data_IF_032781428580
#
_entry.id   IF_032781428580
#
_cell.length_a   1.000
_cell.length_b   1.000
_cell.length_c   1.000
_cell.angle_alpha   90.00
_cell.angle_beta   90.00
_cell.angle_gamma   90.00
#
_symmetry.space_group_name_H-M   'P 1'
#
loop_
_entity.id
_entity.type
_entity.pdbx_description
1 polymer ?
#
# COMPACT_ATOMS: atom_id res chain seq x y z
N UNK A 1 -6.36 -13.79 -33.97
CA UNK A 1 -5.34 -14.31 -34.94
C UNK A 1 -4.60 -14.63 -33.21
N UNK A 2 -4.10 -15.78 -33.24
CA UNK A 2 -3.53 -16.62 -32.34
C UNK A 2 -1.89 -16.73 -32.41
N UNK A 3 -1.29 -15.43 -31.73
CA UNK A 3 0.39 -14.94 -31.95
C UNK A 3 1.15 -16.56 -31.05
N UNK A 4 1.99 -17.23 -32.05
CA UNK A 4 2.75 -18.63 -31.49
C UNK A 4 3.67 -17.69 -30.84
N UNK A 5 4.43 -16.65 -31.41
CA UNK A 5 5.75 -16.28 -31.07
C UNK A 5 6.22 -15.30 -31.12
N UNK A 6 6.41 -14.89 -30.08
CA UNK A 6 7.10 -12.88 -30.51
C UNK A 6 8.49 -12.69 -30.80
N UNK A 7 8.59 -12.01 -31.88
CA UNK A 7 10.05 -11.67 -32.13
C UNK A 7 11.01 -9.97 -31.76
N UNK A 8 9.72 -9.51 -31.46
CA UNK A 8 10.30 -8.67 -31.65
C UNK A 8 9.09 -7.12 -31.20
N UNK A 9 9.52 -6.22 -29.88
CA UNK A 9 8.08 -5.13 -29.96
C UNK A 9 9.21 -3.70 -30.79
N UNK A 10 7.47 -3.13 -30.98
CA UNK A 10 8.07 -1.96 -31.68
C UNK A 10 7.36 -0.86 -30.75
N UNK A 11 8.49 0.13 -30.14
CA UNK A 11 8.11 1.15 -29.37
C UNK A 11 8.57 2.73 -29.60
N UNK A 12 6.95 2.96 -29.88
CA UNK A 12 6.96 4.39 -30.70
C UNK A 12 7.78 5.38 -29.52
N UNK A 13 8.82 6.35 -29.89
CA UNK A 13 9.18 7.07 -28.71
C UNK A 13 8.20 9.15 -28.97
N UNK A 14 8.14 9.95 -28.03
CA UNK A 14 7.26 10.94 -28.60
C UNK A 14 7.63 11.52 -29.16
N UNK A 15 9.06 11.43 -30.09
CA UNK A 15 9.85 12.22 -31.24
C UNK A 15 9.42 11.16 -32.39
N UNK A 16 8.42 10.25 -32.29
CA UNK A 16 7.52 9.82 -33.57
C UNK A 16 8.47 8.27 -33.75
N UNK A 17 9.96 8.35 -33.72
CA UNK A 17 10.59 7.39 -33.97
C UNK A 17 10.27 6.03 -33.30
N UNK A 18 10.82 4.70 -33.82
CA UNK A 18 10.03 3.39 -33.51
C UNK A 18 11.27 2.77 -33.16
N UNK A 19 11.46 2.33 -32.12
CA UNK A 19 12.85 1.25 -32.22
C UNK A 19 12.32 0.16 -31.56
N UNK A 20 13.15 -0.89 -32.49
CA UNK A 20 12.79 -2.27 -32.24
C UNK A 20 12.99 -3.34 -30.89
N UNK A 21 12.43 -3.58 -30.23
CA UNK A 21 12.85 -4.35 -29.24
C UNK A 21 12.57 -6.07 -29.22
N UNK A 22 14.29 -6.77 -29.33
CA UNK A 22 13.99 -8.22 -29.76
C UNK A 22 13.41 -8.99 -28.26
N UNK A 23 12.14 -10.09 -28.83
CA UNK A 23 12.19 -11.52 -27.60
C UNK A 23 13.64 -11.88 -27.45
N UNK A 24 14.35 -11.59 -25.92
CA UNK A 24 15.24 -12.98 -25.66
C UNK A 24 15.47 -14.53 -26.26
N UNK A 25 15.59 -14.92 -27.12
CA UNK A 25 15.26 -16.36 -27.77
C UNK A 25 14.97 -17.20 -26.37
N UNK A 26 15.94 -17.12 -25.15
CA UNK A 26 15.82 -17.81 -24.27
C UNK A 26 14.85 -18.07 -23.22
N UNK A 27 13.75 -16.98 -23.51
CA UNK A 27 12.25 -17.08 -23.31
C UNK A 27 11.38 -17.91 -23.49
N UNK A 28 10.97 -18.70 -22.56
CA UNK A 28 9.92 -19.91 -22.72
C UNK A 28 8.58 -19.15 -23.37
N UNK A 29 8.12 -19.05 -24.50
CA UNK A 29 6.80 -18.71 -25.40
C UNK A 29 5.68 -19.80 -25.76
N UNK A 30 5.65 -20.87 -25.14
CA UNK A 30 4.84 -21.70 -25.03
C UNK A 30 3.59 -21.60 -24.26
N UNK A 31 3.40 -20.96 -23.66
CA UNK A 31 2.16 -20.46 -23.35
C UNK A 31 1.37 -19.09 -24.40
N UNK A 32 2.54 -18.26 -24.80
CA UNK A 32 1.67 -17.13 -25.28
C UNK A 32 0.64 -17.21 -25.85
N UNK A 33 0.27 -18.25 -26.97
CA UNK A 33 -0.65 -18.24 -28.07
C UNK A 33 -1.89 -18.31 -27.48
N UNK A 34 -1.94 -18.82 -26.19
CA UNK A 34 -3.08 -18.64 -25.09
C UNK A 34 -3.83 -17.45 -24.40
N UNK A 35 -2.91 -16.68 -24.62
CA UNK A 35 -3.14 -15.17 -23.86
C UNK A 35 -4.23 -14.51 -24.86
N UNK A 36 -5.10 -13.66 -23.87
CA UNK A 36 -5.97 -13.33 -24.70
C UNK A 36 -5.46 -11.75 -23.71
N UNK A 37 -5.09 -10.71 -24.38
CA UNK A 37 -3.96 -9.21 -24.07
C UNK A 37 -5.21 -8.55 -23.23
N UNK A 38 -6.62 -8.66 -24.22
CA UNK A 38 -7.68 -7.83 -23.34
C UNK A 38 -8.32 -8.26 -21.63
N UNK A 39 -7.55 -9.69 -21.78
CA UNK A 39 -8.17 -9.71 -20.26
C UNK A 39 -7.09 -9.52 -19.18
N UNK A 40 -6.18 -8.64 -19.02
CA UNK A 40 -4.47 -8.66 -18.60
C UNK A 40 -4.45 -6.97 -18.33
N UNK A 41 -4.36 -6.30 -17.29
CA UNK A 41 -4.20 -5.25 -16.68
C UNK A 41 -2.99 -4.86 -15.96
N UNK A 42 -1.95 -3.74 -16.37
CA UNK A 42 -0.52 -3.70 -15.38
C UNK A 42 -0.48 -2.28 -14.88
N UNK A 43 -0.67 -2.23 -13.62
CA UNK A 43 0.03 -1.12 -12.50
C UNK A 43 1.17 -1.21 -12.53
N UNK A 44 1.90 0.06 -12.06
CA UNK A 44 3.10 -0.10 -11.59
C UNK A 44 2.89 0.30 -10.11
N UNK A 45 3.79 -0.60 -9.25
CA UNK A 45 4.19 -0.36 -8.28
C UNK A 45 5.81 0.47 -7.53
N UNK A 46 5.48 1.03 -6.71
CA UNK A 46 7.25 1.47 -5.84
C UNK A 46 7.06 1.38 -4.57
N UNK A 47 8.57 0.36 -4.39
CA UNK A 47 8.46 0.20 -2.86
C UNK A 47 9.90 1.13 -2.58
N UNK A 48 10.13 1.44 -1.38
CA UNK A 48 11.26 2.90 -1.07
C UNK A 48 12.49 1.92 -0.76
N UNK A 49 12.97 1.07 -1.66
CA UNK A 49 13.91 0.87 -2.22
C UNK A 49 14.65 0.45 -2.96
N UNK A 50 16.02 -0.09 -3.56
CA UNK A 50 16.28 -0.15 -4.71
C UNK A 50 15.87 -1.79 -5.45
N UNK A 51 15.68 -1.88 -6.28
CA UNK A 51 15.01 -3.33 -6.64
C UNK A 51 15.53 -4.37 -7.11
N UNK A 52 16.31 -5.74 -7.26
CA UNK A 52 16.95 -6.41 -8.01
C UNK A 52 16.01 -7.11 -9.09
N UNK A 53 16.50 -7.60 -10.57
CA UNK A 53 15.97 -8.40 -11.15
C UNK A 53 15.72 -9.58 -11.18
N UNK A 54 15.91 -10.02 -10.18
CA UNK A 54 15.14 -11.28 -9.66
C UNK A 54 14.49 -11.67 -8.62
N UNK A 55 13.85 -10.13 -8.00
CA UNK A 55 12.70 -10.15 -7.01
C UNK A 55 11.82 -10.18 -7.57
N UNK A 56 10.81 -11.29 -8.07
CA UNK A 56 9.30 -11.79 -8.51
C UNK A 56 8.53 -11.90 -7.35
N UNK A 57 7.53 -11.94 -7.25
CA UNK A 57 6.79 -12.60 -6.40
C UNK A 57 5.25 -12.87 -7.95
N UNK A 58 4.74 -14.43 -7.20
CA UNK A 58 2.89 -14.24 -7.45
C UNK A 58 2.21 -13.61 -6.96
N UNK A 59 1.18 -13.57 -7.56
CA UNK A 59 -0.47 -12.80 -6.90
C UNK A 59 -1.27 -13.77 -7.03
N UNK A 60 -1.52 -13.81 -5.68
CA UNK A 60 -2.68 -15.18 -5.74
C UNK A 60 -4.17 -14.97 -5.24
N UNK A 61 -5.08 -15.48 -5.39
CA UNK A 61 -6.13 -15.37 -4.66
C UNK A 61 -5.87 -15.98 -3.39
N UNK A 62 -6.96 -15.82 -1.87
CA UNK A 62 -7.35 -16.19 -0.63
C UNK A 62 -7.76 -17.80 -0.95
N UNK A 63 -7.45 -18.62 0.57
CA UNK A 63 -7.45 -19.61 0.41
C UNK A 63 -7.82 -20.50 -1.03
N UNK A 64 -6.28 -20.26 -1.35
CA UNK A 64 -5.94 -21.41 -2.70
C UNK A 64 -6.94 -21.15 -3.90
N UNK A 65 -7.61 -19.73 -4.29
CA UNK A 65 -8.14 -19.61 -5.68
C UNK A 65 -7.33 -19.42 -6.63
N UNK A 66 -5.47 -19.64 -6.51
CA UNK A 66 -5.04 -19.98 -7.51
C UNK A 66 -4.09 -18.52 -7.62
N UNK A 67 -3.30 -18.98 -8.56
CA UNK A 67 -2.42 -17.80 -8.82
C UNK A 67 -3.15 -16.52 -10.28
N UNK A 68 -3.50 -15.65 -10.17
CA UNK A 68 -3.69 -14.52 -10.75
C UNK A 68 -2.72 -12.99 -11.22
N UNK A 69 -1.58 -13.02 -11.15
CA UNK A 69 -0.87 -12.24 -11.36
C UNK A 69 0.80 -12.82 -11.11
N UNK A 70 2.08 -11.41 -11.44
CA UNK A 70 3.18 -11.55 -10.85
C UNK A 70 3.14 -9.75 -10.86
N UNK A 71 4.47 -9.82 -9.75
CA UNK A 71 4.55 -8.60 -9.42
C UNK A 71 6.41 -8.98 -10.00
N UNK A 72 6.69 -7.94 -10.94
CA UNK A 72 7.83 -8.09 -12.02
C UNK A 72 8.64 -7.02 -12.12
N UNK A 73 10.02 -7.11 -11.69
CA UNK A 73 11.05 -6.03 -11.82
C UNK A 73 10.98 -5.55 -13.43
N UNK A 74 10.92 -4.05 -13.54
CA UNK A 74 11.39 -3.40 -14.54
C UNK A 74 12.06 -4.05 -15.87
N UNK A 75 13.19 -3.91 -14.72
CA UNK A 75 15.24 -4.75 -15.19
C UNK A 75 14.26 -6.21 -16.06
N UNK A 76 13.54 -6.80 -15.59
CA UNK A 76 13.43 -8.41 -15.35
C UNK A 76 12.49 -7.91 -16.76
N UNK A 77 11.78 -7.53 -17.51
CA UNK A 77 11.08 -7.90 -18.92
C UNK A 77 11.21 -8.26 -20.12
N UNK A 78 12.41 -7.68 -20.63
CA UNK A 78 13.18 -7.99 -21.64
C UNK A 78 14.44 -8.60 -21.21
N UNK A 79 14.56 -9.29 -20.28
CA UNK A 79 16.53 -9.27 -19.86
C UNK A 79 16.31 -10.56 -20.42
N UNK A 80 17.91 -10.82 -20.67
CA UNK A 80 18.39 -12.36 -21.72
C UNK A 80 19.03 -13.43 -20.09
N UNK A 81 19.20 -12.81 -19.62
CA UNK A 81 19.77 -12.97 -18.23
C UNK A 81 19.18 -13.68 -16.68
N UNK A 82 17.94 -13.30 -17.19
CA UNK A 82 16.96 -13.59 -16.12
C UNK A 82 17.06 -15.08 -15.92
N UNK A 83 16.93 -15.50 -14.72
CA UNK A 83 17.09 -17.04 -14.80
C UNK A 83 15.56 -17.70 -14.58
N UNK A 84 14.68 -17.13 -14.60
CA UNK A 84 13.33 -17.46 -14.59
C UNK A 84 12.89 -17.67 -16.35
N UNK A 85 13.95 -17.20 -16.99
CA UNK A 85 13.65 -17.25 -18.89
C UNK A 85 12.74 -18.75 -18.78
N UNK A 86 13.16 -19.93 -18.10
CA UNK A 86 12.44 -21.25 -18.55
C UNK A 86 10.95 -21.19 -17.89
N UNK A 87 10.74 -20.40 -17.50
CA UNK A 87 9.42 -20.66 -17.03
C UNK A 87 8.76 -19.65 -17.79
N UNK A 88 7.60 -20.83 -18.08
CA UNK A 88 7.01 -20.47 -19.39
C UNK A 88 5.79 -19.56 -19.12
N UNK A 89 5.02 -19.60 -17.78
CA UNK A 89 3.85 -19.01 -17.45
C UNK A 89 4.77 -17.19 -16.93
N UNK A 90 6.10 -17.23 -16.13
CA UNK A 90 6.25 -16.42 -15.52
C UNK A 90 6.59 -15.42 -17.08
N UNK A 91 7.11 -16.13 -18.33
CA UNK A 91 7.77 -15.90 -19.56
C UNK A 91 6.49 -14.77 -20.59
N UNK A 92 5.42 -16.19 -19.80
CA UNK A 92 4.27 -15.20 -20.61
C UNK A 92 3.61 -13.78 -19.99
N UNK A 93 3.92 -13.87 -18.62
CA UNK A 93 3.65 -12.39 -17.54
C UNK A 93 4.36 -11.29 -18.45
N UNK A 94 5.80 -11.63 -18.58
CA UNK A 94 6.93 -10.53 -19.28
C UNK A 94 6.19 -9.86 -20.50
N UNK A 95 6.07 -11.16 -21.18
CA UNK A 95 5.51 -10.81 -22.03
C UNK A 95 4.28 -10.09 -22.43
N UNK A 96 3.14 -10.59 -21.27
CA UNK A 96 2.25 -8.99 -21.69
C UNK A 96 2.58 -8.10 -20.93
N UNK A 97 3.31 -8.21 -20.33
CA UNK A 97 3.96 -6.11 -20.11
C UNK A 97 4.49 -5.87 -21.35
N UNK A 98 5.64 -6.42 -21.49
CA UNK A 98 6.10 -5.60 -22.93
C UNK A 98 5.05 -5.63 -24.08
N UNK A 99 4.50 -6.66 -24.98
CA UNK A 99 3.31 -5.98 -25.53
C UNK A 99 2.27 -4.69 -25.23
N UNK A 100 1.66 -4.93 -23.84
CA UNK A 100 1.14 -3.66 -23.62
C UNK A 100 1.39 -2.46 -23.07
N UNK A 101 2.69 -2.26 -22.67
CA UNK A 101 3.73 -0.42 -22.25
C UNK A 101 4.09 -0.55 -24.27
N UNK A 102 4.47 -1.08 -24.76
CA UNK A 102 4.97 -0.99 -26.42
C UNK A 102 3.45 -0.42 -27.25
N UNK A 103 2.55 -1.63 -27.26
CA UNK A 103 1.23 -1.13 -27.78
C UNK A 103 0.37 0.10 -27.40
N UNK A 104 0.58 0.81 -25.71
CA UNK A 104 0.27 1.98 -25.36
C UNK A 104 1.47 2.99 -25.60
N UNK A 105 2.42 2.97 -26.12
CA UNK A 105 3.21 4.11 -26.51
C UNK A 105 2.67 3.95 -28.05
N UNK A 106 2.61 3.00 -28.75
CA UNK A 106 2.24 3.14 -30.03
C UNK A 106 0.86 3.94 -30.17
N UNK A 107 -0.21 4.38 -29.01
CA UNK A 107 -1.00 5.36 -29.33
C UNK A 107 -0.63 6.51 -28.28
N UNK A 108 0.70 6.94 -28.32
CA UNK A 108 1.23 7.58 -27.53
C UNK A 108 1.14 8.22 -26.18
N UNK A 109 0.54 6.74 -25.40
CA UNK A 109 0.01 6.95 -24.01
C UNK A 109 1.85 6.06 -23.17
N UNK A 110 2.76 7.30 -22.72
CA UNK A 110 3.52 6.60 -21.92
C UNK A 110 3.60 6.35 -20.37
N UNK A 111 2.50 6.30 -19.51
CA UNK A 111 1.98 6.16 -18.36
C UNK A 111 2.61 5.25 -17.60
N UNK A 112 2.47 3.92 -18.33
CA UNK A 112 3.85 2.66 -17.62
C UNK A 112 5.40 2.55 -17.82
N UNK A 113 6.01 3.48 -18.63
CA UNK A 113 7.40 3.39 -19.42
C UNK A 113 7.98 4.62 -18.30
N UNK A 114 9.79 4.30 -18.18
CA UNK A 114 10.61 5.08 -17.34
C UNK A 114 10.70 6.40 -17.88
N UNK A 115 10.59 7.22 -16.91
CA UNK A 115 10.51 9.07 -17.32
C UNK A 115 11.70 9.39 -18.16
N UNK A 116 12.21 8.15 -18.23
CA UNK A 116 13.66 8.85 -19.38
C UNK A 116 13.20 8.24 -20.83
N UNK A 117 12.63 7.59 -21.17
CA UNK A 117 11.68 7.06 -22.35
C UNK A 117 11.87 7.58 -23.60
N UNK A 118 11.66 8.96 -23.14
CA UNK A 118 12.31 10.24 -24.23
C UNK A 118 13.76 9.70 -25.48
N UNK A 119 14.33 9.34 -24.30
CA UNK A 119 15.95 8.75 -25.30
C UNK A 119 16.27 7.29 -25.01
N UNK A 120 14.79 6.26 -25.09
CA UNK A 120 15.19 5.31 -25.51
C UNK A 120 15.62 4.66 -26.71
N UNK A 121 16.85 3.89 -26.42
CA UNK A 121 17.85 3.34 -27.44
C UNK A 121 17.44 1.91 -27.32
N UNK A 122 17.20 1.23 -25.88
CA UNK A 122 17.84 -0.08 -25.67
C UNK A 122 16.37 -0.34 -24.41
N UNK A 123 15.71 -1.81 -24.10
CA UNK A 123 15.17 -1.92 -23.50
C UNK A 123 14.79 -1.39 -22.08
N UNK A 124 16.00 -1.29 -21.53
CA UNK A 124 16.41 -0.86 -20.42
C UNK A 124 16.07 -0.15 -19.77
N UNK A 125 16.09 1.27 -21.30
CA UNK A 125 15.45 2.27 -21.66
C UNK A 125 13.79 2.59 -21.47
N UNK A 126 13.26 1.73 -21.93
CA UNK A 126 11.85 1.85 -21.97
C UNK A 126 11.40 1.54 -20.81
N UNK A 127 11.82 0.10 -20.13
CA UNK A 127 11.06 -0.23 -18.70
C UNK A 127 11.48 0.60 -17.89
N UNK A 128 10.54 0.78 -16.56
CA UNK A 128 10.95 1.46 -15.79
C UNK A 128 11.41 0.75 -14.36
N UNK A 129 12.89 0.85 -14.13
CA UNK A 129 14.10 0.03 -13.66
C UNK A 129 13.91 -0.07 -11.89
N UNK A 130 13.19 0.95 -12.11
CA UNK A 130 13.26 1.18 -10.13
C UNK A 130 11.79 1.12 -10.07
N UNK A 131 10.76 0.34 -10.60
CA UNK A 131 9.50 -0.28 -10.00
C UNK A 131 8.96 -1.63 -10.51
N UNK A 132 8.38 -2.05 -10.04
CA UNK A 132 7.71 -3.44 -9.94
C UNK A 132 6.57 -2.74 -11.51
N UNK A 133 6.18 -3.89 -12.50
CA UNK A 133 5.04 -4.00 -13.28
C UNK A 133 4.21 -4.96 -12.24
N UNK A 134 2.96 -4.86 -11.88
CA UNK A 134 2.14 -5.56 -11.57
C UNK A 134 0.77 -5.98 -12.57
N UNK A 135 1.58 -6.94 -13.09
CA UNK A 135 0.37 -7.58 -14.29
C UNK A 135 -0.07 -8.45 -13.79
N UNK A 136 -1.62 -8.66 -14.07
CA UNK A 136 -2.76 -9.15 -13.01
C UNK A 136 -3.83 -9.66 -14.43
N UNK A 137 -4.15 -10.88 -14.23
CA UNK A 137 -5.26 -11.57 -15.07
C UNK A 137 -6.77 -11.28 -14.21
N UNK A 138 -7.63 -10.12 -14.86
CA UNK A 138 -8.35 -9.00 -14.15
C UNK A 138 -9.78 -10.12 -14.11
N UNK A 139 -9.79 -10.79 -14.99
CA UNK A 139 -10.78 -11.95 -15.09
C UNK A 139 -10.80 -13.02 -14.13
N UNK A 140 -10.15 -13.16 -13.09
CA UNK A 140 -9.96 -13.94 -12.04
C UNK A 140 -10.19 -13.21 -10.99
N UNK A 141 -9.88 -11.94 -10.57
CA UNK A 141 -9.56 -11.10 -9.46
C UNK A 141 -11.39 -10.61 -9.47
N UNK A 142 -11.76 -10.84 -8.43
CA UNK A 142 -13.08 -9.68 -7.78
C UNK A 142 -12.83 -8.22 -8.37
N UNK A 143 -13.80 -7.31 -8.57
CA UNK A 143 -13.43 -6.28 -8.47
C UNK A 143 -12.50 -5.40 -9.38
N UNK A 144 -12.07 -6.67 -10.29
CA UNK A 144 -10.81 -5.69 -11.19
C UNK A 144 -11.03 -4.39 -11.15
N UNK A 145 -12.39 -3.95 -11.94
CA UNK A 145 -12.81 -2.32 -12.13
C UNK A 145 -12.00 -1.36 -11.24
N UNK A 146 -12.51 -2.06 -10.02
CA UNK A 146 -11.57 -0.79 -8.82
C UNK A 146 -10.62 -1.22 -7.81
N UNK A 147 -9.62 -1.74 -8.65
CA UNK A 147 -8.72 -3.24 -8.13
C UNK A 147 -7.77 -1.74 -6.98
N UNK A 148 -7.32 -0.48 -7.76
CA UNK A 148 -6.66 0.28 -6.35
C UNK A 148 -7.08 0.37 -5.61
N UNK A 149 -8.55 1.12 -5.72
CA UNK A 149 -9.37 1.33 -4.31
C UNK A 149 -9.57 -0.22 -3.26
N UNK A 150 -10.00 -1.30 -4.27
CA UNK A 150 -9.66 -2.91 -3.55
C UNK A 150 -9.13 -3.73 -2.79
N UNK A 151 -7.67 -2.87 -3.60
CA UNK A 151 -6.15 -3.87 -3.18
C UNK A 151 -4.93 -3.33 -2.75
N UNK A 152 -5.23 -1.71 -2.69
CA UNK A 152 -3.70 -0.82 -2.69
C UNK A 152 -3.20 -0.91 -1.09
N UNK A 153 -3.80 -1.11 0.01
CA UNK A 153 -3.79 -1.85 1.27
C UNK A 153 -2.68 -3.01 1.40
N UNK A 154 -3.30 -3.66 0.21
CA UNK A 154 -2.68 -4.86 0.79
C UNK A 154 -0.83 -5.20 0.46
N UNK A 155 -0.66 -4.09 -0.79
CA UNK A 155 0.50 -4.10 -1.36
C UNK A 155 1.05 -2.96 -0.17
N UNK A 156 0.54 -1.81 -0.11
CA UNK A 156 1.14 -1.08 0.91
C UNK A 156 1.35 -1.49 2.50
N UNK A 157 0.99 -2.54 3.19
CA UNK A 157 1.39 -3.36 4.32
C UNK A 157 2.02 -4.29 3.97
N UNK A 158 3.30 -4.34 2.87
CA UNK A 158 4.62 -5.14 2.58
C UNK A 158 5.73 -3.80 2.06
N UNK A 159 4.91 -2.64 1.89
CA UNK A 159 5.93 -1.73 1.61
C UNK A 159 5.79 -1.05 0.40
N UNK A 160 5.23 -1.99 -0.41
CA UNK A 160 4.71 -1.41 -2.28
C UNK A 160 3.49 -0.64 -1.96
N UNK A 161 3.84 0.36 -2.64
CA UNK A 161 2.84 1.22 -3.18
C UNK A 161 2.49 1.25 -4.51
N UNK A 162 1.28 0.82 -4.64
CA UNK A 162 0.27 1.30 -5.91
C UNK A 162 0.88 2.55 -6.40
N UNK A 163 0.68 2.73 -7.72
CA UNK A 163 0.96 4.41 -8.13
C UNK A 163 0.71 4.65 -9.79
N UNK A 164 0.27 5.65 -9.98
CA UNK A 164 0.51 6.09 -11.55
C UNK A 164 1.69 7.22 -11.79
N UNK A 165 2.52 7.41 -10.44
CA UNK A 165 3.01 8.44 -10.89
C UNK A 165 4.58 7.42 -10.38
N UNK A 166 5.51 7.46 -10.75
CA UNK A 166 6.85 6.67 -11.21
C UNK A 166 8.03 7.87 -9.90
N UNK A 167 7.43 8.34 -9.32
CA UNK A 167 7.80 8.89 -8.10
C UNK A 167 8.48 7.97 -6.76
N UNK A 168 9.42 7.77 -6.12
CA UNK A 168 9.27 6.80 -5.48
C UNK A 168 9.04 7.50 -4.17
N UNK A 169 8.01 6.68 -3.27
CA UNK A 169 7.65 6.76 -2.26
C UNK A 169 8.77 6.98 -1.07
N UNK A 170 8.67 8.33 -0.31
CA UNK A 170 9.74 9.18 0.32
C UNK A 170 10.40 8.01 1.46
N UNK A 171 9.05 7.82 2.08
CA UNK A 171 9.36 6.39 3.44
C UNK A 171 8.50 5.67 3.22
N UNK A 172 8.88 4.30 3.76
CA UNK A 172 7.93 3.11 4.28
C UNK A 172 8.40 2.31 5.24
N UNK A 173 8.35 2.37 6.45
CA UNK A 173 8.52 1.80 7.59
C UNK A 173 8.76 0.41 7.02
N UNK A 174 7.61 -0.18 6.82
CA UNK A 174 7.56 -1.67 5.61
C UNK A 174 8.44 -1.86 4.64
N UNK A 175 9.28 -2.83 4.92
CA UNK A 175 10.17 -3.50 3.88
C UNK A 175 9.86 -4.44 3.22
N UNK A 176 9.42 -5.01 2.01
CA UNK A 176 8.73 -5.64 1.23
C UNK A 176 10.36 -7.03 1.23
N UNK A 177 9.83 -7.97 2.00
CA UNK A 177 10.81 -9.47 1.62
C UNK A 177 10.59 -9.93 0.29
N UNK A 178 11.27 -9.80 -0.62
CA UNK A 178 11.74 -10.62 -1.87
C UNK A 178 11.19 -12.06 -1.62
N UNK A 179 11.97 -12.86 -0.36
CA UNK A 179 12.01 -14.24 -0.49
C UNK A 179 10.00 -14.53 0.24
N UNK A 180 9.21 -13.60 -0.05
CA UNK A 180 7.49 -14.01 -0.05
C UNK A 180 7.64 -14.43 -1.36
N UNK A 181 7.24 -15.67 -1.62
CA UNK A 181 6.91 -15.93 -3.10
C UNK A 181 5.37 -15.81 -3.78
N UNK A 182 4.68 -15.52 -2.68
CA UNK A 182 2.98 -15.54 -3.34
C UNK A 182 2.32 -13.88 -2.59
N UNK A 183 1.87 -13.24 -2.83
CA UNK A 183 1.19 -12.20 -2.60
C UNK A 183 0.13 -12.03 -2.93
N UNK A 184 -0.47 -12.79 -1.75
CA UNK A 184 -2.38 -13.06 -1.26
C UNK A 184 -3.30 -11.51 -1.54
N UNK A 185 -3.98 -11.52 -2.49
CA UNK A 185 -4.94 -10.55 -2.84
C UNK A 185 -5.87 -10.32 -1.60
N UNK A 186 -6.31 -9.29 -0.67
CA UNK A 186 -7.57 -9.65 0.24
C UNK A 186 -7.67 -7.83 0.19
N UNK A 187 -9.58 -8.23 -0.04
CA UNK A 187 -9.98 -6.95 -0.76
C UNK A 187 -10.21 -6.07 0.76
N UNK A 188 -9.55 -4.74 1.06
CA UNK A 188 -9.94 -3.70 0.98
C UNK A 188 -10.99 -2.56 1.21
N UNK A 189 -12.15 -2.73 0.39
CA UNK A 189 -13.78 -2.69 0.33
C UNK A 189 -14.34 -2.21 1.98
N UNK A 190 -13.67 -2.51 2.63
CA UNK A 190 -14.12 -2.19 4.08
C UNK A 190 -13.75 -0.59 4.45
N UNK A 191 -12.79 -0.39 4.31
CA UNK A 191 -12.45 0.52 4.85
C UNK A 191 -12.68 1.71 3.77
N UNK A 192 -13.25 2.74 4.05
CA UNK A 192 -13.92 4.39 3.08
C UNK A 192 -12.54 4.52 2.38
N UNK A 193 -12.75 5.00 1.27
CA UNK A 193 -11.36 5.55 0.49
C UNK A 193 -10.72 6.40 0.62
N UNK A 194 -11.06 7.11 1.42
CA UNK A 194 -10.43 8.36 2.03
C UNK A 194 -9.04 7.71 3.36
N UNK A 195 -9.00 6.73 3.71
CA UNK A 195 -8.44 5.77 4.76
C UNK A 195 -7.69 5.27 3.74
N UNK A 196 -7.98 4.76 2.51
CA UNK A 196 -7.23 3.89 1.61
C UNK A 196 -6.09 5.09 0.90
N UNK A 197 -6.35 6.44 0.83
CA UNK A 197 -5.60 7.50 0.26
C UNK A 197 -4.60 7.99 1.15
N UNK A 198 -5.09 8.69 2.59
CA UNK A 198 -4.34 8.87 3.42
C UNK A 198 -3.10 7.93 3.83
N UNK A 199 -3.19 6.07 3.50
CA UNK A 199 -2.50 5.36 3.34
C UNK A 199 -1.43 5.02 2.39
N UNK A 200 -2.02 5.31 1.29
CA UNK A 200 -1.28 5.15 0.09
C UNK A 200 -0.82 6.05 -1.09
N UNK A 201 -1.50 7.20 -0.98
CA UNK A 201 -1.30 8.34 -1.60
C UNK A 201 -0.42 9.86 -1.05
N UNK A 202 -1.31 9.61 0.14
CA UNK A 202 -0.61 11.08 1.21
C UNK A 202 0.26 10.93 2.05
N UNK A 203 0.14 9.54 3.29
CA UNK A 203 1.40 9.82 3.73
C UNK A 203 2.89 9.27 3.05
N UNK A 204 3.12 8.28 2.18
CA UNK A 204 3.91 7.81 1.79
C UNK A 204 4.57 9.20 0.89
N UNK A 205 4.29 10.03 0.45
CA UNK A 205 4.63 10.65 -0.45
C UNK A 205 4.56 12.72 -0.18
N UNK A 206 4.50 12.84 1.24
CA UNK A 206 4.76 14.03 1.79
C UNK A 206 5.75 14.17 2.67
N UNK A 207 6.74 15.30 2.25
CA UNK A 207 7.65 15.65 2.60
C UNK A 207 7.77 16.33 4.56
N UNK A 208 6.70 17.17 4.53
CA UNK A 208 6.42 17.49 5.51
C UNK A 208 6.03 16.66 6.84
N UNK A 209 6.85 16.17 7.47
CA UNK A 209 6.35 15.61 9.05
C UNK A 209 5.44 15.53 9.60
N UNK A 210 4.62 16.88 9.60
CA UNK A 210 3.87 17.29 10.57
C UNK A 210 2.06 17.11 9.92
N UNK A 211 2.69 17.29 8.63
CA UNK A 211 1.11 16.81 7.81
C UNK A 211 1.26 15.29 7.81
N UNK A 212 2.81 14.82 7.80
CA UNK A 212 2.13 13.50 7.85
C UNK A 212 1.50 12.26 8.93
N UNK A 213 1.79 13.08 10.45
CA UNK A 213 1.36 12.57 11.78
C UNK A 213 0.00 13.33 11.68
N UNK A 214 -0.16 14.18 10.97
CA UNK A 214 -1.80 14.92 11.01
C UNK A 214 -2.48 13.89 10.09
N UNK A 215 -1.64 13.33 8.88
CA UNK A 215 -2.87 11.99 7.98
C UNK A 215 -2.88 10.78 8.66
N UNK A 216 -1.97 10.57 9.44
CA UNK A 216 -1.92 9.33 10.65
C UNK A 216 -2.78 9.59 11.75
N UNK A 217 -2.80 10.60 12.18
CA UNK A 217 -3.92 10.90 13.13
C UNK A 217 -5.01 10.47 12.68
N UNK A 218 -6.08 11.16 11.14
CA UNK A 218 -7.20 10.93 10.90
C UNK A 218 -7.55 9.97 10.85
N UNK A 219 -6.19 8.52 10.44
CA UNK A 219 -6.66 7.33 10.92
C UNK A 219 -7.34 6.54 12.10
N UNK A 220 -6.19 7.15 12.83
CA UNK A 220 -6.35 6.93 13.96
C UNK A 220 -8.11 7.25 14.77
N UNK A 221 -8.51 8.44 14.01
CA UNK A 221 -9.86 8.50 14.73
C UNK A 221 -11.58 8.31 14.06
N UNK A 222 -10.71 7.71 13.07
CA UNK A 222 -11.49 6.97 11.60
C UNK A 222 -11.57 5.44 13.07
N UNK A 223 -10.43 5.09 13.21
CA UNK A 223 -10.37 4.07 13.66
C UNK A 223 -11.43 3.92 15.11
N UNK A 224 -11.08 5.04 15.95
CA UNK A 224 -11.48 5.30 17.20
C UNK A 224 -13.24 5.70 16.99
N UNK A 225 -13.78 6.00 15.83
CA UNK A 225 -15.21 5.92 15.27
C UNK A 225 -15.94 4.35 14.97
N UNK A 226 -14.62 3.32 14.33
CA UNK A 226 -15.26 2.10 14.26
C UNK A 226 -15.28 1.63 15.41
N UNK A 227 -14.21 1.72 16.63
CA UNK A 227 -14.50 1.20 17.71
C UNK A 227 -15.83 1.46 18.52
N UNK A 228 -15.83 2.80 18.39
CA UNK A 228 -17.18 3.24 18.94
C UNK A 228 -18.68 2.68 18.57
N UNK A 229 -18.78 2.78 16.94
CA UNK A 229 -20.16 2.06 16.00
C UNK A 229 -20.06 0.46 17.08
N UNK A 230 -18.80 -0.53 17.21
CA UNK A 230 -19.32 -1.53 17.72
C UNK A 230 -19.39 -1.94 19.08
N UNK A 231 -18.96 -0.65 19.91
CA UNK A 231 -19.35 -0.60 21.64
C UNK A 231 -20.85 -0.19 21.49
N UNK A 232 -21.61 0.62 20.50
CA UNK A 232 -23.11 1.33 20.10
C UNK A 232 -23.76 -0.42 20.17
N UNK A 233 -23.17 -0.91 18.69
CA UNK A 233 -23.59 -2.27 18.42
C UNK A 233 -24.03 -3.03 19.50
N UNK A 234 -23.05 -3.66 20.31
CA UNK A 234 -23.11 -4.07 21.38
C UNK A 234 -23.95 -3.88 22.55
N UNK A 235 -24.07 -2.47 22.79
CA UNK A 235 -24.51 -2.08 23.95
C UNK A 235 -26.32 -1.79 23.42
N UNK A 236 -26.75 -1.84 21.94
CA UNK A 236 -28.13 -2.03 21.41
C UNK A 236 -28.50 -3.60 21.72
N UNK A 237 -27.62 -4.27 21.06
CA UNK A 237 -28.03 -5.84 21.25
C UNK A 237 -28.29 -6.12 22.80
N UNK A 238 -27.06 -5.99 23.73
CA UNK A 238 -27.95 -5.74 25.51
C UNK A 238 -28.89 -5.24 26.01
N UNK A 239 -29.31 -3.83 25.54
CA UNK A 239 -30.60 -3.46 25.57
C UNK A 239 -31.84 -4.48 25.43
N UNK A 240 -31.72 -4.58 23.70
CA UNK A 240 -32.80 -5.69 23.26
C UNK A 240 -32.85 -7.14 24.02
N UNK A 241 -31.73 -7.43 24.69
CA UNK A 241 -31.70 -8.34 25.21
C UNK A 241 -32.63 -8.36 26.71
N UNK A 242 -32.78 -7.13 27.29
CA UNK A 242 -33.13 -6.94 28.52
C UNK A 242 -34.81 -7.12 28.57
N UNK A 243 -35.21 -8.03 28.68
CA UNK A 243 -36.97 -8.26 29.57
C UNK A 243 -36.52 -7.57 31.21
N UNK A 244 -37.10 -6.14 31.18
CA UNK A 244 -37.18 -5.36 32.59
C UNK A 244 -35.71 -5.18 33.23
N UNK A 245 -35.24 -4.63 33.09
CA UNK A 245 -33.44 -4.22 33.39
C UNK A 245 -33.95 -3.66 35.00
N UNK A 246 -32.77 -3.56 35.75
CA UNK A 246 -33.04 -3.16 37.19
C UNK A 246 -32.42 -1.73 36.93
N UNK A 247 -32.81 -0.83 37.79
CA UNK A 247 -32.18 0.64 37.88
C UNK A 247 -30.68 0.70 37.75
N UNK A 248 -30.22 -0.60 38.60
CA UNK A 248 -28.50 -0.65 38.65
C UNK A 248 -28.36 -0.92 37.13
N UNK A 249 -28.66 -2.09 36.53
CA UNK A 249 -27.89 -1.89 35.71
C UNK A 249 -28.52 -1.14 34.29
N UNK A 250 -29.40 -0.59 34.48
CA UNK A 250 -29.58 0.55 33.86
C UNK A 250 -28.32 1.86 33.80
N UNK A 251 -27.90 2.00 34.82
CA UNK A 251 -26.94 3.05 35.63
C UNK A 251 -25.86 2.69 34.81
N UNK A 252 -25.26 1.39 35.10
CA UNK A 252 -24.04 0.66 34.65
C UNK A 252 -24.29 1.24 32.84
N UNK A 253 -25.12 0.65 32.34
CA UNK A 253 -25.08 0.70 31.35
C UNK A 253 -24.90 2.56 30.46
N UNK A 254 -25.45 3.50 31.21
CA UNK A 254 -25.34 4.97 31.28
C UNK A 254 -24.31 5.24 31.63
N UNK A 255 -23.11 4.76 32.60
CA UNK A 255 -22.00 5.03 33.02
C UNK A 255 -21.01 4.18 31.91
N UNK A 256 -21.10 2.78 31.05
CA UNK A 256 -20.45 2.72 30.23
C UNK A 256 -20.55 2.96 29.19
N UNK A 257 -21.55 3.92 28.94
CA UNK A 257 -22.36 4.46 27.82
C UNK A 257 -21.33 5.86 27.88
N UNK A 258 -21.16 6.95 28.82
CA UNK A 258 -20.83 8.07 29.04
C UNK A 258 -19.06 7.75 28.99
N UNK A 259 -18.55 6.92 29.43
CA UNK A 259 -17.42 6.20 29.48
C UNK A 259 -16.73 6.12 27.91
N UNK A 260 -17.43 5.65 27.34
CA UNK A 260 -17.10 5.48 25.91
C UNK A 260 -16.97 6.33 25.19
N UNK A 261 -17.82 7.39 25.26
CA UNK A 261 -17.93 8.71 24.56
C UNK A 261 -16.90 9.38 24.87
N UNK A 262 -15.95 9.18 25.89
CA UNK A 262 -14.75 9.86 25.54
C UNK A 262 -13.46 9.75 24.90
N UNK A 263 -13.40 10.96 24.57
CA UNK A 263 -12.25 11.17 23.33
C UNK A 263 -11.02 9.95 24.32
N UNK A 264 -10.46 10.24 25.75
CA UNK A 264 -9.42 9.38 26.00
C UNK A 264 -9.86 7.94 25.77
N UNK A 265 -11.12 7.28 26.25
CA UNK A 265 -11.10 5.98 26.48
C UNK A 265 -11.06 5.61 25.06
N UNK A 266 -11.41 6.46 24.14
CA UNK A 266 -11.44 5.55 22.58
C UNK A 266 -10.17 5.56 22.19
N UNK A 267 -9.65 6.68 22.51
CA UNK A 267 -8.18 6.65 22.24
C UNK A 267 -7.20 5.36 22.43
N UNK A 268 -7.53 5.20 23.99
CA UNK A 268 -6.87 4.42 24.67
C UNK A 268 -7.42 2.89 24.01
N UNK A 269 -8.23 2.73 23.60
CA UNK A 269 -9.02 1.27 23.26
C UNK A 269 -7.72 1.23 21.81
N UNK A 270 -7.74 2.27 20.87
CA UNK A 270 -7.22 1.93 19.70
C UNK A 270 -5.83 1.85 19.65
N UNK A 271 -5.05 2.60 20.52
CA UNK A 271 -3.53 2.23 20.96
C UNK A 271 -3.47 1.34 21.81
N UNK A 272 -4.00 -0.23 21.94
CA UNK A 272 -3.80 -1.05 22.40
C UNK A 272 -3.89 -2.20 21.79
N UNK A 273 -2.58 -2.93 21.97
CA UNK A 273 -0.99 -2.84 22.56
C UNK A 273 -0.40 -2.33 22.24
N UNK A 274 -0.05 -1.54 23.78
CA UNK A 274 1.17 -0.56 23.29
C UNK A 274 1.86 -0.85 22.34
N UNK A 275 2.45 0.45 21.08
CA UNK A 275 3.20 -0.03 20.27
C UNK A 275 5.05 0.22 21.21
N UNK A 276 5.56 -0.52 21.10
CA UNK A 276 6.85 -0.52 21.63
C UNK A 276 8.36 -0.05 21.05
N UNK A 277 7.80 0.32 19.45
CA UNK A 277 9.03 1.49 18.95
C UNK A 277 8.49 2.43 19.15
N UNK A 278 7.12 3.20 19.14
CA UNK A 278 6.50 4.03 19.66
C UNK A 278 6.73 4.53 20.06
N UNK A 279 6.27 4.05 21.51
CA UNK A 279 6.13 4.70 23.10
C UNK A 279 7.31 5.49 23.38
N UNK A 280 8.62 4.81 23.29
CA UNK A 280 10.18 5.70 23.52
C UNK A 280 10.13 7.40 22.57
N UNK A 281 10.11 7.06 21.44
CA UNK A 281 9.59 8.45 20.64
C UNK A 281 8.74 9.51 21.36
N UNK A 282 7.55 8.85 21.57
CA UNK A 282 6.65 9.03 21.87
C UNK A 282 7.12 10.67 23.36
N UNK A 283 7.64 9.53 24.22
CA UNK A 283 8.26 9.84 25.75
C UNK A 283 9.41 10.88 25.34
N UNK A 284 10.53 10.97 24.16
CA UNK A 284 11.22 11.35 23.95
C UNK A 284 11.16 13.11 23.39
N UNK A 285 9.50 13.02 22.35
CA UNK A 285 9.41 14.25 21.82
C UNK A 285 8.74 15.24 23.10
N UNK A 286 8.00 14.69 23.98
CA UNK A 286 7.36 15.19 25.12
C UNK A 286 8.16 15.37 25.82
N UNK A 287 9.68 15.41 26.10
CA UNK A 287 10.87 15.74 26.84
C UNK A 287 11.21 16.66 25.99
N UNK A 288 11.75 16.92 24.66
CA UNK A 288 12.48 17.73 23.76
C UNK A 288 10.97 19.17 24.02
N UNK A 289 9.77 18.93 24.14
CA UNK A 289 8.88 19.83 24.59
C UNK A 289 8.49 20.56 26.09
N UNK A 290 9.39 20.36 26.32
CA UNK A 290 9.33 20.39 28.12
C UNK A 290 7.36 19.86 28.66
N UNK A 291 7.30 19.09 28.42
CA UNK A 291 5.96 18.38 28.70
C UNK A 291 6.03 17.50 29.87
N UNK A 292 5.60 17.55 31.10
CA UNK A 292 5.04 16.66 31.90
C UNK A 292 4.84 15.60 31.28
N UNK A 293 5.22 14.15 31.30
CA UNK A 293 4.56 12.68 31.09
C UNK A 293 4.56 11.88 32.22
N UNK A 294 4.47 12.26 33.25
CA UNK A 294 5.27 11.47 34.62
C UNK A 294 3.74 10.44 35.23
N UNK A 295 2.84 10.72 34.50
CA UNK A 295 1.53 10.02 34.54
C UNK A 295 0.93 9.67 33.24
N UNK A 296 1.56 9.75 32.00
CA UNK A 296 1.01 9.52 30.96
C UNK A 296 0.93 8.18 30.48
N UNK A 297 -0.07 7.97 29.47
CA UNK A 297 -0.08 6.10 29.09
C UNK A 297 0.29 6.93 27.35
N UNK A 298 0.64 5.26 26.96
CA UNK A 298 1.47 5.33 25.19
C UNK A 298 0.38 6.73 24.68
N UNK A 299 -1.27 5.70 24.76
CA UNK A 299 -2.13 7.10 23.90
C UNK A 299 -2.16 8.17 24.67
N UNK A 300 -2.22 9.04 25.36
CA UNK A 300 -2.12 10.09 26.48
C UNK A 300 -1.42 10.91 25.57
N UNK A 301 -0.13 10.31 25.38
CA UNK A 301 1.43 11.13 25.11
C UNK A 301 1.00 11.35 23.54
N UNK A 302 0.40 10.45 22.94
CA UNK A 302 -0.03 10.37 21.16
C UNK A 302 -1.27 11.44 21.17
N UNK A 303 -2.13 11.65 22.24
CA UNK A 303 -3.08 12.63 21.94
C UNK A 303 -2.67 14.13 22.56
N UNK A 304 -1.73 14.09 23.41
CA UNK A 304 -0.83 15.64 23.74
C UNK A 304 0.11 15.87 22.89
N UNK A 305 0.65 15.25 22.09
CA UNK A 305 1.51 14.93 20.67
C UNK A 305 0.17 16.01 19.50
N UNK A 306 -0.38 15.36 19.59
CA UNK A 306 -1.62 16.17 18.69
C UNK A 306 -1.98 17.16 18.88
N UNK A 307 -2.69 17.36 20.15
CA UNK A 307 -2.40 18.50 20.48
C UNK A 307 -1.52 19.69 20.34
N UNK A 308 -0.59 19.67 20.82
CA UNK A 308 0.46 20.75 20.73
C UNK A 308 0.46 20.76 18.96
N UNK A 309 0.69 19.90 18.16
CA UNK A 309 0.93 19.86 17.08
C UNK A 309 -0.23 21.03 16.36
N UNK A 310 -1.38 20.56 16.39
CA UNK A 310 -2.71 21.74 16.22
C UNK A 310 -2.78 22.83 17.26
N UNK A 311 -2.50 23.17 18.11
CA UNK A 311 -2.86 24.61 18.86
C UNK A 311 -1.38 25.15 19.54
N UNK A 312 0.06 24.69 19.57
CA UNK A 312 0.88 25.21 19.05
C UNK A 312 1.77 24.77 18.57
N UNK A 313 1.43 24.94 17.67
CA UNK A 313 2.42 24.36 16.08
C UNK A 313 4.15 25.29 16.17
N UNK A 314 4.01 25.91 16.32
CA UNK A 314 5.33 26.92 17.32
C UNK A 314 6.17 25.90 17.66
N UNK A 315 6.20 25.50 19.03
CA UNK A 315 6.58 24.62 19.36
C UNK A 315 7.12 23.29 19.08
N UNK A 316 6.21 22.45 18.43
CA UNK A 316 7.14 21.33 17.96
C UNK A 316 7.63 21.34 16.86
N UNK A 317 7.58 22.81 16.19
CA UNK A 317 8.54 22.99 15.29
C UNK A 317 10.06 23.17 15.32
N UNK A 318 10.53 22.62 16.82
CA UNK A 318 12.19 22.75 16.60
C UNK A 318 12.09 20.85 16.50
N UNK A 319 11.11 20.03 16.92
CA UNK A 319 11.57 18.49 16.82
C UNK A 319 11.09 17.60 15.55
N UNK A 320 11.14 18.62 14.05
CA UNK A 320 10.49 17.63 13.16
C UNK A 320 10.43 16.29 12.66
N UNK A 321 12.22 16.01 12.87
CA UNK A 321 12.63 14.59 12.60
C UNK A 321 11.85 13.34 14.04
N UNK A 322 12.02 14.13 14.98
CA UNK A 322 11.17 13.37 15.97
C UNK A 322 9.85 12.81 15.50
N UNK A 323 9.15 14.05 15.54
CA UNK A 323 7.61 13.59 15.01
C UNK A 323 7.92 12.59 13.37
N UNK A 324 8.37 13.09 12.78
CA UNK A 324 8.61 12.06 11.70
C UNK A 324 9.11 10.61 11.81
N UNK A 325 9.86 10.37 12.87
CA UNK A 325 10.30 8.84 13.22
C UNK A 325 8.91 8.24 14.03
N UNK A 326 8.17 9.14 14.98
CA UNK A 326 7.45 8.30 15.57
C UNK A 326 6.07 8.45 14.50
N UNK A 327 5.65 9.66 13.61
CA UNK A 327 4.89 9.06 12.43
C UNK A 327 4.90 7.48 11.67
N UNK A 328 6.26 7.28 11.55
CA UNK A 328 6.68 6.21 10.63
C UNK A 328 6.53 5.10 11.40
N UNK A 329 7.01 5.06 12.97
CA UNK A 329 6.69 3.93 13.64
C UNK A 329 5.37 3.44 14.01
N UNK A 330 4.36 5.14 14.38
CA UNK A 330 3.05 4.29 14.29
C UNK A 330 2.56 4.15 13.19
N UNK A 331 2.76 4.48 11.37
CA UNK A 331 2.49 3.88 10.09
C UNK A 331 2.40 2.15 10.21
N UNK A 332 3.93 1.86 10.50
CA UNK A 332 3.85 0.15 10.65
C UNK A 332 2.78 -0.41 11.79
N UNK A 333 2.80 0.28 12.75
CA UNK A 333 2.00 -0.20 14.01
C UNK A 333 0.39 -0.39 13.24
N UNK A 334 0.06 0.72 12.77
CA UNK A 334 -1.26 0.73 12.15
C UNK A 334 -1.70 -0.63 11.39
N UNK A 335 -1.15 -0.65 10.27
CA UNK A 335 -0.87 -2.12 9.64
C UNK A 335 -0.49 -3.34 9.65
N UNK A 336 0.22 -3.09 11.04
CA UNK A 336 0.55 -4.96 11.76
C UNK A 336 -0.60 -5.05 12.98
N UNK A 337 -1.32 -4.15 13.76
CA UNK A 337 -1.84 -4.54 14.70
C UNK A 337 -3.30 -3.98 14.79
N UNK A 338 -3.85 -2.92 13.60
CA UNK A 338 -4.82 -2.23 13.65
C UNK A 338 -5.95 -2.62 12.33
N UNK A 339 -4.72 -2.42 11.14
CA UNK A 339 -5.57 -2.51 9.59
C UNK A 339 -5.75 -4.10 9.57
N UNK A 340 -6.68 -4.69 9.83
CA UNK A 340 -7.09 -6.30 9.38
C UNK A 340 -6.82 -5.79 7.63
N UNK A 341 -6.66 -6.56 6.98
CA UNK A 341 -6.28 -6.65 5.31
C UNK A 341 -6.43 -8.14 5.06
#
# INVERSE_FOLDING_TARGET
MRIARFKRFDFRRPDGNVIALPVPASMDQSFVSRINFNEYSIRLVRPNRDISEAECASIGLPNGGGGVGYLIPGAAILSKENKKNANSVYSAYRIIVAYLVCTRALQNNFDLCDPKYRDAQTAEKVFAQDCYYLVTWDKKIPDSQNFIAAYSLCFAKRGLILTEQQTRPLFLPLIYDPATEQINLHSALKYPEHIGTLLTRLFPFTENPFLRFFYLYQIIEHLMSEEFDKFLEKLRVKLNAAQDPSTTEVRDWIQDFTSSVKEDSRIRAILQPICSKSAPLAELLLDELNIDRTKMLFPDMIYKIRNVLFHDYKTIHSAPLLVAELGDRMYGYLFEKKLSI
#
